data_IF_977469553983
#
_entry.id   IF_977469553983
#
_cell.length_a   1.000
_cell.length_b   1.000
_cell.length_c   1.000
_cell.angle_alpha   90.00
_cell.angle_beta   90.00
_cell.angle_gamma   90.00
#
_symmetry.space_group_name_H-M   'P 1'
#
loop_
_entity.id
_entity.type
_entity.pdbx_description
1 polymer ?
#
# COMPACT_ATOMS: atom_id res chain seq x y z
N UNK A 1 -28.35 -16.31 -1.64
CA UNK A 1 -27.27 -17.07 -1.43
C UNK A 1 -26.01 -16.81 -2.30
N UNK A 2 -25.20 -16.00 -2.88
CA UNK A 2 -24.44 -15.59 -3.52
C UNK A 2 -23.16 -14.84 -2.87
N UNK A 3 -22.93 -15.71 -2.01
CA UNK A 3 -21.39 -14.98 -0.75
C UNK A 3 -20.63 -16.01 -1.39
N UNK A 4 -20.14 -17.12 -1.22
CA UNK A 4 -19.45 -17.98 -1.38
C UNK A 4 -18.62 -17.97 -2.79
N UNK A 5 -19.16 -17.24 -4.14
CA UNK A 5 -18.33 -17.47 -4.95
C UNK A 5 -17.48 -16.35 -5.62
N UNK A 6 -17.47 -14.60 -4.73
CA UNK A 6 -16.53 -13.91 -5.38
C UNK A 6 -15.07 -13.96 -4.25
N UNK A 7 -15.47 -14.12 -2.74
CA UNK A 7 -13.87 -14.51 -1.75
C UNK A 7 -13.15 -15.25 -3.24
N UNK A 8 -13.44 -16.12 -3.74
CA UNK A 8 -12.71 -17.18 -4.70
C UNK A 8 -11.52 -16.34 -5.92
N UNK A 9 -12.25 -15.24 -6.42
CA UNK A 9 -11.82 -15.06 -7.39
C UNK A 9 -10.50 -13.94 -7.14
N UNK A 10 -10.29 -13.31 -6.24
CA UNK A 10 -8.95 -12.49 -5.45
C UNK A 10 -8.13 -13.43 -5.09
N UNK A 11 -8.38 -14.72 -4.84
CA UNK A 11 -7.19 -15.31 -4.16
C UNK A 11 -6.89 -16.30 -5.28
N UNK A 12 -7.61 -15.95 -6.34
CA UNK A 12 -7.07 -16.78 -7.72
C UNK A 12 -5.66 -16.40 -8.46
N UNK A 13 -6.31 -14.87 -8.80
CA UNK A 13 -4.84 -13.85 -8.99
C UNK A 13 -3.90 -14.53 -8.68
N UNK A 14 -4.20 -13.84 -7.21
CA UNK A 14 -3.08 -14.43 -6.17
C UNK A 14 -2.08 -15.76 -6.30
N UNK A 15 -2.67 -16.20 -6.64
CA UNK A 15 -2.40 -17.89 -6.49
C UNK A 15 -1.90 -18.47 -8.29
N UNK A 16 -1.87 -17.59 -9.03
CA UNK A 16 -1.62 -17.66 -10.47
C UNK A 16 -0.27 -17.23 -11.09
N UNK A 17 0.66 -17.04 -10.12
CA UNK A 17 1.62 -16.04 -10.17
C UNK A 17 2.85 -17.19 -9.83
N UNK A 18 2.54 -17.76 -8.86
CA UNK A 18 3.25 -19.09 -8.18
C UNK A 18 3.66 -20.21 -8.76
N UNK A 19 3.64 -19.84 -9.77
CA UNK A 19 4.31 -21.41 -10.91
C UNK A 19 5.85 -21.65 -10.41
N UNK A 20 6.45 -20.96 -9.84
CA UNK A 20 7.84 -20.91 -9.76
C UNK A 20 8.64 -20.71 -8.59
N UNK A 21 8.31 -20.05 -7.30
CA UNK A 21 8.97 -19.78 -5.85
C UNK A 21 8.18 -20.18 -4.80
N UNK A 22 8.61 -21.10 -3.74
CA UNK A 22 8.46 -21.29 -2.26
C UNK A 22 7.89 -20.48 -1.63
N UNK A 23 7.00 -19.50 -1.08
CA UNK A 23 6.59 -19.13 -0.09
C UNK A 23 5.01 -18.60 -0.60
N UNK A 24 3.80 -18.49 0.06
CA UNK A 24 3.10 -17.65 0.11
C UNK A 24 3.14 -16.58 0.81
N UNK A 25 3.14 -15.26 0.28
CA UNK A 25 3.59 -14.02 0.89
C UNK A 25 2.40 -13.03 0.59
N UNK A 26 1.19 -13.05 0.39
CA UNK A 26 0.44 -12.00 0.59
C UNK A 26 -1.07 -12.13 1.26
N UNK A 27 -0.99 -10.97 2.46
CA UNK A 27 -1.96 -10.64 3.37
C UNK A 27 -2.89 -9.48 2.90
N UNK A 28 -4.04 -9.70 2.94
CA UNK A 28 -4.78 -8.95 3.23
C UNK A 28 -6.22 -8.86 3.42
N UNK A 29 -7.07 -7.45 3.89
CA UNK A 29 -7.98 -7.48 4.48
C UNK A 29 -9.08 -5.79 3.57
N UNK A 30 -10.17 -5.94 3.65
CA UNK A 30 -10.77 -4.78 3.05
C UNK A 30 -9.94 -4.43 1.43
N UNK A 31 -9.79 -5.21 0.70
CA UNK A 31 -9.11 -4.55 -0.81
C UNK A 31 -7.49 -4.50 -0.81
N UNK A 32 -7.42 -4.18 0.62
CA UNK A 32 -5.39 -4.13 0.71
C UNK A 32 -4.97 -4.93 0.36
N UNK A 33 -3.84 -5.18 0.26
CA UNK A 33 -2.97 -6.38 0.30
C UNK A 33 -1.41 -6.24 0.37
N UNK A 34 -0.71 -6.34 1.39
CA UNK A 34 0.79 -6.28 1.82
C UNK A 34 1.40 -7.28 1.00
N UNK A 35 2.28 -6.50 -0.13
CA UNK A 35 3.47 -7.75 -0.64
C UNK A 35 4.61 -6.90 0.24
N UNK A 36 5.59 -8.35 0.39
CA UNK A 36 6.79 -8.28 1.17
C UNK A 36 7.89 -8.58 0.44
N UNK A 37 7.90 -8.28 -0.95
CA UNK A 37 8.85 -7.97 -1.85
C UNK A 37 8.97 -6.70 -1.82
N UNK A 38 10.76 -5.72 -1.58
CA UNK A 38 10.96 -4.95 -1.05
C UNK A 38 11.32 -4.21 -2.44
N UNK A 39 10.93 -3.41 -2.58
CA UNK A 39 10.83 -2.22 -4.07
C UNK A 39 10.88 -0.76 -4.10
N UNK A 40 11.54 0.01 -4.91
CA UNK A 40 11.48 1.30 -5.07
C UNK A 40 9.98 1.30 -5.17
N UNK A 41 9.88 2.98 -4.90
CA UNK A 41 8.29 3.61 -5.56
C UNK A 41 7.40 3.17 -6.77
N UNK A 42 8.54 3.58 -7.59
CA UNK A 42 8.28 3.48 -8.94
C UNK A 42 7.70 1.92 -9.22
N UNK A 43 8.50 0.81 -8.93
CA UNK A 43 8.68 -0.33 -9.09
C UNK A 43 7.15 -1.04 -8.19
N UNK A 44 6.85 -0.48 -7.16
CA UNK A 44 6.49 -1.16 -6.23
C UNK A 44 4.79 -0.66 -7.02
N UNK A 45 4.94 0.49 -7.20
CA UNK A 45 2.84 1.30 -8.17
C UNK A 45 3.17 0.06 -9.62
N UNK A 46 3.81 0.22 -10.32
CA UNK A 46 4.32 -0.97 -11.39
C UNK A 46 3.76 -2.15 -11.32
N UNK A 47 4.37 -2.75 -10.26
CA UNK A 47 3.95 -4.14 -9.80
C UNK A 47 2.24 -3.96 -9.39
N UNK A 48 1.99 -3.17 -8.52
CA UNK A 48 0.67 -2.97 -8.17
C UNK A 48 -0.34 -2.72 -9.25
N UNK A 49 -0.18 -2.00 -10.56
CA UNK A 49 -0.76 -1.87 -11.18
C UNK A 49 -1.08 -2.82 -12.45
N UNK A 50 0.53 -3.52 -12.66
CA UNK A 50 0.27 -4.87 -13.13
C UNK A 50 -0.61 -6.17 -13.18
N UNK A 51 -0.12 -6.35 -11.66
CA UNK A 51 -1.26 -7.25 -10.93
C UNK A 51 -2.45 -7.53 -10.18
N UNK A 52 -2.51 -5.98 -9.76
CA UNK A 52 -3.78 -5.18 -8.99
C UNK A 52 -4.60 -4.13 -9.57
N UNK A 53 -4.54 -3.31 -9.06
CA UNK A 53 -5.08 -2.03 -9.28
C UNK A 53 -3.96 -0.63 -9.16
N UNK A 54 -3.58 -0.24 -7.59
CA UNK A 54 -2.37 0.51 -7.90
C UNK A 54 -1.86 0.10 -6.26
N UNK A 55 -1.16 1.03 -6.14
CA UNK A 55 -0.34 1.19 -5.16
C UNK A 55 -1.38 1.68 -3.77
N UNK A 56 -1.92 1.36 -2.47
CA UNK A 56 -2.63 1.50 -1.65
C UNK A 56 -3.26 2.97 -1.24
N UNK A 57 -4.38 3.54 -1.80
CA UNK A 57 -4.64 5.38 -1.10
C UNK A 57 -5.29 4.69 0.55
N UNK A 58 -5.15 5.70 0.93
CA UNK A 58 -6.09 5.62 2.58
C UNK A 58 -6.39 6.92 2.74
N UNK A 59 -7.74 7.02 2.30
CA UNK A 59 -8.34 8.20 2.44
C UNK A 59 -9.48 8.58 3.38
N UNK A 60 -9.68 7.63 4.31
CA UNK A 60 -10.50 8.22 5.33
C UNK A 60 -9.59 6.74 7.27
N UNK A 61 -10.20 7.24 8.25
CA UNK A 61 -9.35 6.65 9.40
C UNK A 61 -10.25 5.25 9.43
N UNK A 62 -10.99 4.62 8.58
CA UNK A 62 -11.42 3.42 8.61
C UNK A 62 -10.16 2.69 7.58
N UNK A 63 -10.37 2.74 6.60
CA UNK A 63 -8.77 2.19 5.75
C UNK A 63 -7.92 2.95 6.07
N UNK A 64 -7.46 3.62 7.15
CA UNK A 64 -5.85 3.43 7.45
C UNK A 64 -6.20 2.57 8.74
N UNK A 65 -7.42 2.23 9.30
CA UNK A 65 -6.69 1.08 10.42
C UNK A 65 -6.79 -0.31 9.65
N UNK A 66 -7.06 -0.33 8.34
CA UNK A 66 -7.09 -1.70 7.81
C UNK A 66 -5.60 -1.65 7.18
N UNK A 67 -4.87 -0.81 6.28
CA UNK A 67 -3.45 -0.49 6.33
C UNK A 67 -2.96 -1.13 7.75
N UNK A 68 -3.14 0.03 8.65
CA UNK A 68 -2.42 -0.22 9.80
C UNK A 68 -2.58 -1.96 10.40
N UNK A 69 -3.15 -2.87 10.77
CA UNK A 69 -3.49 -4.13 10.80
C UNK A 69 -2.63 -4.93 9.31
N UNK A 70 -2.29 -4.24 8.76
CA UNK A 70 -1.69 -5.43 7.96
C UNK A 70 0.08 -5.04 8.20
N UNK A 71 0.40 -4.08 8.73
CA UNK A 71 2.13 -3.29 8.69
C UNK A 71 2.08 -4.19 10.06
N UNK A 72 3.66 -4.83 9.93
CA UNK A 72 4.72 -5.11 11.48
C UNK A 72 5.01 -4.20 11.97
N UNK A 73 5.02 -3.95 13.27
CA UNK A 73 5.60 -3.48 13.89
C UNK A 73 7.37 -3.10 13.55
N UNK A 74 7.80 -1.73 13.83
CA UNK A 74 9.23 -1.86 12.91
C UNK A 74 9.53 -1.57 11.58
N UNK A 75 8.29 -2.30 10.83
CA UNK A 75 8.40 -2.49 9.20
C UNK A 75 7.99 -0.77 8.78
N UNK A 76 8.32 -0.29 7.74
CA UNK A 76 7.76 0.88 7.02
C UNK A 76 7.27 0.36 5.46
N UNK A 77 6.29 0.89 5.17
CA UNK A 77 5.51 0.27 3.82
C UNK A 77 5.06 1.38 2.98
N UNK A 78 5.44 1.15 1.68
CA UNK A 78 5.43 2.20 0.92
C UNK A 78 3.60 2.18 0.78
N UNK A 79 3.33 3.35 0.37
CA UNK A 79 1.60 3.92 0.01
C UNK A 79 1.34 4.48 -1.27
N UNK A 80 0.10 4.45 -1.83
CA UNK A 80 0.05 5.49 -3.18
C UNK A 80 0.62 7.01 -3.15
N UNK A 81 1.06 8.02 -2.39
CA UNK A 81 0.67 9.12 -1.78
C UNK A 81 2.14 9.52 -2.51
N UNK A 82 2.13 10.36 -3.70
CA UNK A 82 3.51 11.23 -4.19
C UNK A 82 3.99 12.40 -4.32
N UNK A 83 4.90 13.14 -4.14
CA UNK A 83 4.98 14.51 -4.62
C UNK A 83 4.33 14.54 -6.11
N UNK A 84 3.99 16.45 -6.22
CA UNK A 84 4.14 17.58 -4.96
C UNK A 84 2.84 18.52 -5.87
N UNK A 85 1.87 17.36 -5.00
CA UNK A 85 0.40 18.31 -4.85
C UNK A 85 -0.54 17.69 -3.72
N UNK A 86 0.54 16.60 -2.92
CA UNK A 86 -0.08 15.30 -2.20
C UNK A 86 -1.19 14.92 -2.43
N UNK A 87 -1.29 14.31 -3.95
CA UNK A 87 -2.29 13.75 -5.00
C UNK A 87 -2.00 11.99 -4.33
N UNK A 88 -3.12 11.02 -4.38
CA UNK A 88 -2.96 9.79 -4.41
C UNK A 88 -2.94 9.20 -5.81
N UNK A 89 -2.05 8.21 -5.76
CA UNK A 89 -1.77 7.81 -7.40
C UNK A 89 -2.69 7.30 -7.83
N UNK A 90 -4.16 7.29 -7.51
CA UNK A 90 -5.39 6.84 -8.22
C UNK A 90 -5.69 8.29 -8.66
N UNK A 91 -5.38 9.69 -8.17
CA UNK A 91 -6.17 10.72 -8.44
C UNK A 91 -7.32 11.36 -7.82
N UNK A 92 -7.84 10.20 -6.51
CA UNK A 92 -8.70 10.76 -5.75
C UNK A 92 -7.91 11.89 -5.15
N UNK A 93 -9.32 12.78 -4.42
CA UNK A 93 -8.87 14.32 -4.22
C UNK A 93 -9.47 14.65 -2.76
N UNK A 94 -9.03 13.25 -2.11
CA UNK A 94 -10.05 13.64 -0.58
C UNK A 94 -8.63 14.30 0.43
N UNK A 95 -8.93 14.98 1.53
CA UNK A 95 -8.15 16.09 2.26
C UNK A 95 -7.55 15.18 3.56
N UNK A 96 -7.89 13.81 3.42
CA UNK A 96 -7.02 12.92 4.75
C UNK A 96 -5.48 12.60 4.51
N UNK A 97 -5.20 13.49 5.82
CA UNK A 97 -3.48 13.06 5.78
C UNK A 97 -3.76 12.92 7.07
N UNK A 98 -2.45 11.55 7.60
CA UNK A 98 -2.18 11.12 8.78
C UNK A 98 -0.91 11.34 9.04
N UNK A 99 0.07 12.29 8.55
CA UNK A 99 1.37 12.68 8.62
C UNK A 99 1.91 12.22 10.41
N UNK A 100 2.79 12.18 10.23
CA UNK A 100 3.67 12.25 11.67
C UNK A 100 3.88 13.67 12.23
N UNK A 101 4.26 13.93 13.76
CA UNK A 101 4.36 15.47 13.92
C UNK A 101 5.44 16.15 12.96
N UNK A 102 5.48 17.07 12.29
CA UNK A 102 6.36 17.99 11.57
C UNK A 102 7.03 17.27 10.24
N UNK A 103 5.69 16.40 9.42
CA UNK A 103 6.23 15.84 8.22
C UNK A 103 4.56 16.21 7.20
N UNK A 104 5.08 16.42 6.08
CA UNK A 104 5.81 16.43 5.36
C UNK A 104 7.15 17.29 5.48
N UNK A 105 8.99 16.73 5.96
CA UNK A 105 9.55 17.77 5.98
C UNK A 105 10.45 18.33 4.63
N UNK A 106 10.58 19.53 4.44
CA UNK A 106 10.96 20.19 3.17
C UNK A 106 12.02 19.31 2.95
N UNK A 107 13.07 19.02 3.58
CA UNK A 107 14.51 18.90 3.55
C UNK A 107 14.44 17.42 3.11
N UNK A 108 13.86 16.39 3.09
CA UNK A 108 13.94 14.70 2.74
C UNK A 108 14.34 14.31 1.86
N UNK A 109 14.11 15.39 0.61
CA UNK A 109 13.65 14.65 -0.96
C UNK A 109 13.22 13.96 -0.98
N UNK A 110 11.77 13.89 -0.17
CA UNK A 110 11.21 12.06 0.20
C UNK A 110 10.03 12.80 -1.05
N UNK A 111 9.78 11.81 -2.07
CA UNK A 111 8.87 11.62 -3.07
C UNK A 111 7.61 10.95 -2.60
N UNK A 112 7.75 10.39 -1.84
CA UNK A 112 6.70 9.99 -1.20
C UNK A 112 6.50 8.98 0.28
N UNK A 113 5.15 8.83 0.35
CA UNK A 113 4.68 8.51 1.94
C UNK A 113 4.91 7.24 2.27
N UNK A 114 5.42 7.02 3.26
CA UNK A 114 5.78 5.19 3.89
C UNK A 114 4.56 5.37 5.25
N UNK A 115 3.90 4.63 5.47
CA UNK A 115 3.48 3.76 6.56
C UNK A 115 4.52 3.18 7.75
N UNK A 116 4.55 3.84 8.73
CA UNK A 116 5.42 3.76 10.23
C UNK A 116 4.31 2.08 11.07
N UNK A 117 4.73 0.99 10.93
CA UNK A 117 4.35 0.24 11.52
C UNK A 117 4.31 0.30 13.21
N UNK A 118 4.79 0.89 13.52
CA UNK A 118 4.94 1.69 15.24
C UNK A 118 3.18 2.88 15.13
N UNK A 119 3.67 3.36 14.77
CA UNK A 119 2.53 4.59 14.41
C UNK A 119 1.12 4.62 13.78
N UNK A 120 1.22 3.94 12.52
CA UNK A 120 0.81 4.38 11.55
C UNK A 120 0.80 5.45 11.12
N UNK A 121 1.53 6.22 11.24
CA UNK A 121 2.06 8.08 11.23
C UNK A 121 2.89 7.59 9.78
N UNK A 122 2.18 8.78 8.77
CA UNK A 122 3.16 9.13 7.62
C UNK A 122 4.58 9.59 7.98
N UNK A 123 5.39 9.23 7.09
CA UNK A 123 6.66 10.11 6.61
C UNK A 123 6.90 10.20 5.71
N UNK A 124 7.66 11.16 5.25
CA UNK A 124 7.63 11.18 3.27
C UNK A 124 9.32 10.84 3.46
N UNK A 125 9.57 9.52 2.73
CA UNK A 125 10.51 9.27 2.82
C UNK A 125 11.15 8.96 0.93
N UNK A 126 12.54 9.24 0.56
CA UNK A 126 13.46 8.75 -0.68
C UNK A 126 12.81 7.83 -1.18
N UNK A 127 12.10 8.06 -2.17
CA UNK A 127 11.53 6.77 -3.41
C UNK A 127 11.90 5.98 -3.77
N UNK A 128 13.55 6.08 -3.62
CA UNK A 128 14.78 5.30 -4.37
C UNK A 128 15.05 4.00 -3.44
N UNK A 129 14.54 4.44 -1.79
CA UNK A 129 14.70 3.25 -0.88
C UNK A 129 13.55 2.31 -1.30
N UNK A 130 14.03 1.14 -0.83
CA UNK A 130 13.45 -0.03 -0.74
C UNK A 130 12.57 -0.17 0.24
N UNK A 131 11.46 -0.79 0.59
CA UNK A 131 10.04 -0.77 1.02
C UNK A 131 9.20 -2.03 0.89
N UNK A 132 8.45 -3.16 1.74
CA UNK A 132 7.70 -3.66 1.31
C UNK A 132 6.71 -2.57 0.73
N UNK A 133 5.28 -3.25 0.49
CA UNK A 133 4.42 -2.36 -0.09
C UNK A 133 2.91 -3.04 -0.09
N UNK A 134 1.73 -1.88 -0.16
CA UNK A 134 0.49 -2.25 0.09
C UNK A 134 -0.27 -1.78 -1.36
N UNK A 135 -0.62 -2.80 -1.86
CA UNK A 135 -1.60 -2.51 -3.23
C UNK A 135 -3.08 -3.05 -2.64
N UNK A 136 -3.99 -1.93 -3.83
CA UNK A 136 -5.05 -2.31 -3.31
C UNK A 136 -5.54 -2.60 -4.96
N UNK A 137 -7.16 -3.62 -4.63
CA UNK A 137 -7.61 -4.04 -5.77
C UNK A 137 -8.67 -5.32 -5.25
N UNK A 138 -9.73 -4.64 -5.75
CA UNK A 138 -11.49 -4.93 -6.27
C UNK A 138 -12.49 -5.50 -5.16
N UNK A 139 -13.21 -4.19 -5.32
CA UNK A 139 -14.73 -3.97 -4.77
C UNK A 139 -14.58 -3.91 -2.78
N UNK A 140 -15.85 -3.17 -2.96
CA UNK A 140 -16.30 -2.83 -1.49
C UNK A 140 -16.49 -3.78 -0.48
#
# INVERSE_FOLDING_TARGET
MTSQRYERWSEHKCQLLQQNLSRNHCRGTGGYILVQTFKNWYDAQTYCRTTYTDLASIRSPWEQKQVTSLVTKGVSIWVGLFLDTWQWSDQWSLLFRNWASGQPSSGTGGCSAIVMGDSGKWIADNCNLQHPFICYGGES
#
